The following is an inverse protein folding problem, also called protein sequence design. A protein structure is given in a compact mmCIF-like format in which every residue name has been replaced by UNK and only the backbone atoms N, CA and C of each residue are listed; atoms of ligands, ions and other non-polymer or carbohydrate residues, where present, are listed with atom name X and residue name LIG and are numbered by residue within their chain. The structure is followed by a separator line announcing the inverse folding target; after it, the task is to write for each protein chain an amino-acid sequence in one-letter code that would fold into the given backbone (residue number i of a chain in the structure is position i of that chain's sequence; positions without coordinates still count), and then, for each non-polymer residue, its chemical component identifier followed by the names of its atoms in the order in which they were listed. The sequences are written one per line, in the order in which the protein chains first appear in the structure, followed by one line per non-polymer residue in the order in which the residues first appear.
data_IF_860728516631
#
_entry.id   IF_860728516631
#
_cell.length_a   1.000
_cell.length_b   1.000
_cell.length_c   1.000
_cell.angle_alpha   90.00
_cell.angle_beta   90.00
_cell.angle_gamma   90.00
#
_symmetry.space_group_name_H-M   'P 1'
#
loop_
_entity.id
_entity.type
_entity.pdbx_description
1 polymer ?
#
# COMPACT_ATOMS: atom_id res chain seq x y z
N UNK A 1 -7.88 -7.49 1.76
CA UNK A 1 -7.19 -6.67 2.23
C UNK A 1 -6.71 -5.53 1.68
N UNK A 2 -6.33 -4.11 2.52
CA UNK A 2 -6.42 -2.97 1.56
C UNK A 2 -4.91 -2.35 1.54
N UNK A 3 -4.36 -2.20 0.40
CA UNK A 3 -2.76 -1.43 0.92
C UNK A 3 -3.46 -0.07 0.46
N UNK A 4 -3.06 0.81 1.28
CA UNK A 4 -2.98 2.11 1.31
C UNK A 4 -1.28 3.26 0.81
N UNK A 5 -1.20 3.58 -0.28
CA UNK A 5 -0.09 4.38 -0.20
C UNK A 5 -0.24 5.90 -0.83
N UNK A 6 1.07 6.55 -0.77
CA UNK A 6 1.17 7.94 -0.89
C UNK A 6 2.29 7.87 -1.85
N UNK A 7 2.47 8.75 -3.16
CA UNK A 7 3.07 8.76 -4.47
C UNK A 7 4.17 9.73 -3.87
N UNK A 8 5.56 10.39 -4.12
CA UNK A 8 6.31 11.17 -3.98
C UNK A 8 5.79 12.50 -4.97
N UNK A 9 5.20 12.03 -5.97
CA UNK A 9 5.12 13.38 -7.43
C UNK A 9 3.63 13.84 -6.63
N UNK A 10 2.55 13.03 -6.22
CA UNK A 10 1.65 13.37 -5.27
C UNK A 10 1.48 13.06 -4.34
N UNK A 11 2.11 14.15 -3.34
CA UNK A 11 2.46 14.51 -2.13
C UNK A 11 1.19 15.03 -1.19
N UNK A 12 0.31 14.44 0.07
CA UNK A 12 -0.32 14.01 0.55
C UNK A 12 -1.97 13.56 0.03
N UNK A 13 -1.85 12.85 -1.42
CA UNK A 13 -2.76 12.28 -1.49
C UNK A 13 -2.62 10.96 -1.71
N UNK A 14 -3.76 10.10 -1.10
CA UNK A 14 -3.53 8.56 -0.29
C UNK A 14 -4.33 8.10 -1.38
N UNK A 15 -3.60 6.49 -1.91
CA UNK A 15 -4.35 5.68 -2.58
C UNK A 15 -4.78 4.38 -2.20
N UNK A 16 -5.57 4.00 -2.56
CA UNK A 16 -6.32 2.74 -1.84
C UNK A 16 -6.99 1.67 -2.63
N UNK A 17 -5.68 0.42 -2.30
CA UNK A 17 -6.17 -0.29 -3.38
C UNK A 17 -6.46 -1.85 -3.05
N UNK A 18 -7.17 -2.68 -2.97
CA UNK A 18 -7.91 -3.86 -2.95
C UNK A 18 -7.37 -4.96 -3.37
N UNK A 19 -6.42 -5.84 -2.14
CA UNK A 19 -5.50 -7.37 -2.81
C UNK A 19 -6.46 -8.19 -2.00
N UNK A 20 -6.07 -9.13 -2.71
CA UNK A 20 -6.86 -10.53 -1.88
C UNK A 20 -5.79 -11.08 -1.16
N UNK A 21 -4.57 -10.72 -1.37
CA UNK A 21 -3.53 -11.40 -0.47
C UNK A 21 -2.03 -10.93 -0.14
N UNK A 22 -1.48 -10.83 0.99
CA UNK A 22 -0.29 -10.22 0.85
C UNK A 22 0.91 -9.98 -0.03
N UNK A 23 0.58 -11.34 -0.48
CA UNK A 23 1.76 -11.86 -1.27
C UNK A 23 1.14 -10.29 -2.79
N UNK A 24 0.12 -10.35 -3.85
CA UNK A 24 -0.50 -9.70 -4.26
C UNK A 24 -0.39 -8.07 -3.94
N UNK A 25 -0.06 -7.75 -2.56
CA UNK A 25 -0.07 -6.72 -1.85
C UNK A 25 1.88 -6.36 -2.33
N UNK A 26 2.67 -7.11 -1.97
CA UNK A 26 3.97 -7.04 -2.54
C UNK A 26 4.73 -7.12 -4.18
N UNK A 27 3.91 -7.90 -4.55
CA UNK A 27 3.70 -7.88 -6.10
C UNK A 27 3.54 -6.06 -6.32
N UNK A 28 2.58 -5.53 -5.91
CA UNK A 28 2.24 -4.09 -6.11
C UNK A 28 3.20 -3.08 -6.11
N UNK A 29 3.45 -3.06 -4.61
CA UNK A 29 4.24 -2.34 -3.94
C UNK A 29 5.57 -2.75 -4.63
N UNK A 30 6.37 -3.49 -5.30
CA UNK A 30 7.13 -3.71 -6.29
C UNK A 30 7.09 -2.93 -7.27
N UNK A 31 6.10 -2.87 -7.88
CA UNK A 31 5.49 -1.98 -9.10
C UNK A 31 5.82 -0.51 -8.94
N UNK A 32 5.78 0.29 -7.38
CA UNK A 32 5.40 1.43 -7.38
C UNK A 32 6.27 1.77 -6.20
N UNK A 33 7.26 0.89 -5.46
CA UNK A 33 8.01 1.54 -4.70
C UNK A 33 9.33 2.72 -4.72
N UNK A 34 9.65 2.80 -6.04
CA UNK A 34 10.51 3.78 -6.17
C UNK A 34 10.23 5.11 -5.95
N UNK A 35 8.96 5.31 -6.09
CA UNK A 35 7.68 6.24 -6.47
C UNK A 35 7.33 6.25 -5.38
N UNK A 36 6.91 5.73 -4.23
CA UNK A 36 6.55 5.54 -3.59
C UNK A 36 6.80 6.35 -2.20
N UNK A 37 6.44 7.03 -1.19
CA UNK A 37 6.97 7.77 -0.25
C UNK A 37 6.52 7.14 1.44
N UNK A 38 5.07 6.53 1.01
CA UNK A 38 5.22 5.83 2.19
C UNK A 38 4.03 4.85 1.96
N UNK A 39 3.69 3.42 3.07
CA UNK A 39 2.59 2.71 2.14
C UNK A 39 2.23 1.93 3.83
N UNK A 40 1.02 1.28 3.68
CA UNK A 40 0.33 0.49 4.92
C UNK A 40 -0.23 -0.44 3.80
N UNK A 41 -0.42 -2.04 4.40
CA UNK A 41 -1.27 -3.25 4.39
C UNK A 41 -2.35 -3.53 5.49
N UNK A 42 -3.68 -3.40 5.54
CA UNK A 42 -4.48 -3.62 6.46
C UNK A 42 -4.98 -4.81 6.01
N UNK A 43 -5.29 -5.46 7.17
CA UNK A 43 -6.59 -6.41 6.95
C UNK A 43 -8.04 -6.09 6.79
N UNK A 44 -9.21 -7.07 7.24
CA UNK A 44 -10.70 -6.69 6.69
C UNK A 44 -11.02 -6.14 8.03
N UNK A 45 -10.19 -6.05 9.42
CA UNK A 45 -10.36 -5.96 10.94
C UNK A 45 -9.81 -4.43 11.03
N UNK A 46 -9.01 -4.04 9.99
CA UNK A 46 -8.44 -2.82 9.89
C UNK A 46 -6.99 -2.64 10.52
N UNK A 47 -6.74 -3.91 11.03
CA UNK A 47 -5.29 -4.13 11.99
C UNK A 47 -4.27 -4.32 10.87
N UNK A 48 -3.41 -3.27 11.24
CA UNK A 48 -1.72 -3.01 10.83
C UNK A 48 -1.32 -4.42 9.96
N UNK A 49 -1.03 -5.14 9.07
CA UNK A 49 0.10 -6.08 8.81
C UNK A 49 1.57 -6.04 8.81
N UNK A 50 1.83 -4.96 7.20
CA UNK A 50 3.10 -4.42 7.04
C UNK A 50 3.17 -2.75 6.93
N UNK A 51 4.00 -2.32 6.90
CA UNK A 51 4.19 -1.15 6.72
C UNK A 51 5.80 0.20 6.11
N UNK A 52 6.05 0.45 5.77
CA UNK A 52 7.34 1.13 6.30
C UNK A 52 7.43 2.36 5.81
#
# INVERSE_FOLDING_TARGET
MILSYELVDDPGHEHEEEVETQFHACLRLQSIEAFCSWWELTDEDGEVLMSS
#
